data_IF_970365455183
#
_entry.id   IF_970365455183
#
_cell.length_a   1.000
_cell.length_b   1.000
_cell.length_c   1.000
_cell.angle_alpha   90.00
_cell.angle_beta   90.00
_cell.angle_gamma   90.00
#
_symmetry.space_group_name_H-M   'P 1'
#
loop_
_entity.id
_entity.type
_entity.pdbx_description
1 polymer ?
#
# COMPACT_ATOMS: atom_id res chain seq x y z
N UNK A 1 -8.75 -12.50 10.89
CA UNK A 1 -9.64 -11.53 9.62
C UNK A 1 -9.68 -12.39 7.84
N UNK A 2 -10.67 -12.41 7.56
CA UNK A 2 -10.79 -12.58 6.10
C UNK A 2 -11.40 -11.34 5.10
N UNK A 3 -10.83 -11.00 3.99
CA UNK A 3 -11.38 -10.36 3.15
C UNK A 3 -11.25 -10.96 1.67
N UNK A 4 -12.07 -10.23 0.37
CA UNK A 4 -12.18 -10.77 -0.20
C UNK A 4 -12.42 -9.43 -1.68
N UNK A 5 -11.65 -9.61 -2.45
CA UNK A 5 -11.33 -9.09 -3.90
C UNK A 5 -11.76 -9.17 -4.70
N UNK A 6 -12.67 -8.78 -5.45
CA UNK A 6 -12.93 -9.27 -7.13
C UNK A 6 -12.59 -7.93 -8.21
N UNK A 7 -12.26 -8.07 -9.58
CA UNK A 7 -12.38 -7.54 -10.65
C UNK A 7 -11.43 -6.28 -10.58
N UNK A 8 -11.54 -5.21 -10.73
CA UNK A 8 -10.82 -4.00 -10.97
C UNK A 8 -10.27 -3.97 -9.26
N UNK A 9 -10.85 -4.39 -7.90
CA UNK A 9 -9.99 -3.88 -7.05
C UNK A 9 -9.08 -4.57 -6.70
N UNK A 10 -8.77 -5.79 -6.94
CA UNK A 10 -7.78 -6.94 -7.02
C UNK A 10 -6.31 -5.80 -7.52
N UNK A 11 -6.89 -5.31 -8.68
CA UNK A 11 -5.72 -4.76 -9.91
C UNK A 11 -5.28 -3.23 -8.86
N UNK A 12 -6.48 -2.63 -8.28
CA UNK A 12 -5.82 -1.58 -7.68
C UNK A 12 -5.30 -2.00 -6.35
N UNK A 13 -5.87 -2.81 -5.29
CA UNK A 13 -4.80 -3.21 -4.43
C UNK A 13 -2.90 -3.86 -4.94
N UNK A 14 -2.97 -4.62 -5.89
CA UNK A 14 -1.83 -4.48 -6.00
C UNK A 14 -1.36 -3.36 -6.52
N UNK A 15 -1.54 -2.28 -7.03
CA UNK A 15 -0.92 -1.39 -7.61
C UNK A 15 -0.65 -0.20 -6.06
N UNK A 16 -1.63 -0.66 -4.97
CA UNK A 16 -1.02 0.10 -3.77
C UNK A 16 0.49 -0.80 -3.24
N UNK A 17 0.10 -1.84 -3.07
CA UNK A 17 1.53 -2.83 -2.86
C UNK A 17 2.75 -2.40 -3.99
N UNK A 18 2.61 -2.18 -4.89
CA UNK A 18 3.82 -1.48 -6.23
C UNK A 18 4.15 -0.30 -5.70
N UNK A 19 3.25 1.01 -4.78
CA UNK A 19 3.43 1.79 -4.63
C UNK A 19 4.29 2.13 -3.26
N UNK A 20 3.73 1.55 -2.39
CA UNK A 20 4.35 0.83 -1.08
C UNK A 20 5.01 0.23 -0.69
N UNK A 21 6.10 -0.80 -1.74
CA UNK A 21 6.98 -0.81 -1.97
C UNK A 21 8.04 -0.02 -2.26
N UNK A 22 7.92 0.97 -2.42
CA UNK A 22 8.59 2.22 -3.19
C UNK A 22 9.26 3.21 -2.23
N UNK A 23 8.71 2.55 -1.04
CA UNK A 23 9.39 3.40 0.41
C UNK A 23 9.07 2.77 1.57
N UNK A 24 9.09 1.08 1.44
CA UNK A 24 9.77 0.42 2.81
C UNK A 24 9.77 -0.72 1.93
N UNK A 25 10.94 -1.70 2.92
CA UNK A 25 10.55 -2.96 2.94
C UNK A 25 9.94 -4.03 3.60
N UNK A 26 8.98 -3.60 4.28
CA UNK A 26 8.03 -3.85 5.32
C UNK A 26 6.78 -3.16 4.83
N UNK A 27 5.79 -4.12 4.94
CA UNK A 27 4.42 -4.02 4.71
C UNK A 27 3.67 -4.31 6.04
N UNK A 28 2.85 -3.45 6.73
CA UNK A 28 2.24 -3.75 7.73
C UNK A 28 0.52 -3.79 7.26
N UNK A 29 -0.36 -4.94 7.76
CA UNK A 29 -1.87 -5.13 7.30
C UNK A 29 -2.02 -4.53 8.92
N UNK A 30 -3.21 -4.26 8.49
CA UNK A 30 -3.76 -2.90 10.12
C UNK A 30 -5.73 -3.71 9.45
N UNK A 31 -6.40 -4.67 10.27
CA UNK A 31 -7.48 -4.90 10.04
C UNK A 31 -8.24 -3.96 11.19
N UNK A 32 -8.87 -2.95 10.69
CA UNK A 32 -9.57 -2.38 11.50
C UNK A 32 -11.54 -2.11 11.29
N UNK A 33 -11.90 -1.30 11.87
CA UNK A 33 -13.64 -1.61 11.66
C UNK A 33 -13.92 -0.35 10.68
N UNK A 34 -13.14 0.20 9.91
CA UNK A 34 -13.08 1.27 8.98
C UNK A 34 -12.30 1.12 7.99
N UNK A 35 -12.07 -0.44 7.69
CA UNK A 35 -11.40 -1.41 6.32
C UNK A 35 -9.78 -1.66 6.69
N UNK A 36 -9.35 -1.90 5.83
CA UNK A 36 -7.82 -2.67 5.55
C UNK A 36 -7.18 -1.42 5.68
N UNK A 37 -6.20 -1.53 6.37
CA UNK A 37 -4.96 -0.06 6.43
C UNK A 37 -3.84 -0.85 6.05
N UNK A 38 -2.66 -0.64 4.71
CA UNK A 38 -1.69 -1.07 4.25
C UNK A 38 -0.66 -0.02 4.38
N UNK A 39 0.02 -0.42 5.51
CA UNK A 39 1.27 1.04 5.89
C UNK A 39 2.73 0.23 5.56
N UNK A 40 3.47 1.68 5.39
CA UNK A 40 4.66 1.17 5.40
C UNK A 40 5.91 2.50 5.50
N UNK A 41 6.69 2.62 5.87
CA UNK A 41 7.35 3.54 7.11
C UNK A 41 8.98 2.99 6.19
N UNK A 42 9.55 4.08 5.36
CA UNK A 42 11.09 3.59 5.51
C UNK A 42 11.97 3.80 6.73
N UNK A 43 13.49 2.64 6.25
CA UNK A 43 14.53 2.22 7.11
C UNK A 43 14.85 3.59 7.91
N UNK A 44 14.63 4.73 7.99
CA UNK A 44 15.05 6.13 8.36
C UNK A 44 14.20 6.64 9.34
N UNK A 45 12.78 5.60 9.14
CA UNK A 45 11.73 6.47 10.12
C UNK A 45 11.13 7.96 9.46
N UNK A 46 11.47 8.14 8.23
CA UNK A 46 11.33 9.48 7.78
C UNK A 46 10.41 9.68 6.78
N UNK A 47 10.13 8.57 6.34
CA UNK A 47 8.94 8.77 5.19
C UNK A 47 7.60 7.75 5.32
N UNK A 48 6.44 7.75 5.14
CA UNK A 48 5.32 6.95 5.92
C UNK A 48 4.40 7.43 4.70
N UNK A 49 3.72 5.76 4.33
CA UNK A 49 2.41 5.85 3.37
C UNK A 49 1.93 4.95 4.24
N UNK A 50 0.52 5.33 3.69
CA UNK A 50 -0.92 4.48 4.28
C UNK A 50 -1.66 4.52 2.85
N UNK A 51 -2.13 3.53 2.95
CA UNK A 51 -3.60 2.55 1.92
C UNK A 51 -4.96 2.19 2.85
N UNK A 52 -5.54 3.31 3.16
CA UNK A 52 -6.74 2.74 3.58
C UNK A 52 -8.07 2.21 3.17
N UNK A 53 -8.37 0.17 2.44
CA UNK A 53 -9.26 0.48 1.80
C UNK A 53 -10.67 0.18 2.33
N UNK A 54 -11.46 0.98 2.14
CA UNK A 54 -12.98 0.72 3.17
C UNK A 54 -13.42 -0.66 2.96
N UNK A 55 -14.45 -0.83 4.01
CA UNK A 55 -14.95 -2.49 4.00
C UNK A 55 -15.78 -2.71 2.59
N UNK A 56 -16.65 -1.45 1.88
CA UNK A 56 -16.88 -1.15 0.92
C UNK A 56 -16.03 -1.87 -0.86
N UNK A 57 -15.26 -1.45 -0.43
CA UNK A 57 -13.95 -1.82 -1.42
C UNK A 57 -13.94 -3.20 -1.33
N UNK A 58 -14.37 -4.23 -0.71
CA UNK A 58 -14.16 -5.50 -0.62
C UNK A 58 -15.62 -6.02 -0.78
N UNK A 59 -15.85 -7.25 -1.91
CA UNK A 59 -17.05 -8.34 -1.73
C UNK A 59 -17.41 -8.63 -0.13
N UNK A 60 -16.10 -9.11 0.73
CA UNK A 60 -16.52 -9.67 1.98
C UNK A 60 -15.47 -9.38 2.89
N UNK A 61 -15.68 -8.56 3.77
CA UNK A 61 -14.94 -8.06 4.70
C UNK A 61 -15.00 -8.58 6.04
N UNK A 62 -14.50 -9.24 6.70
CA UNK A 62 -14.59 -9.86 8.02
C UNK A 62 -13.83 -9.72 8.75
N UNK A 63 -13.76 -9.13 9.79
CA UNK A 63 -12.50 -8.49 11.02
C UNK A 63 -12.22 -9.79 11.96
N UNK A 64 -13.55 -11.21 12.08
CA UNK A 64 -13.23 -12.46 13.02
C UNK A 64 -13.55 -11.48 14.20
N UNK A 65 -14.71 -11.70 14.37
CA UNK A 65 -15.24 -11.75 16.05
C UNK A 65 -16.29 -12.45 15.89
N UNK A 66 -15.64 -13.68 16.55
CA UNK A 66 -16.36 -14.80 17.66
C UNK A 66 -16.29 -15.13 18.75
N UNK A 67 -14.73 -14.88 19.30
CA UNK A 67 -14.01 -15.68 20.33
C UNK A 67 -13.01 -14.83 20.59
N UNK A 68 -13.16 -13.08 21.37
CA UNK A 68 -11.83 -12.45 22.26
C UNK A 68 -10.89 -12.02 21.61
N UNK A 69 -10.24 -13.00 20.01
CA UNK A 69 -9.10 -12.80 19.44
C UNK A 69 -9.00 -11.07 19.02
N UNK A 70 -8.16 -10.15 19.92
CA UNK A 70 -7.84 -9.00 19.34
C UNK A 70 -7.46 -8.86 17.59
N UNK A 71 -7.86 -7.68 17.16
CA UNK A 71 -6.91 -7.68 15.79
C UNK A 71 -5.71 -7.31 15.47
N UNK A 72 -4.86 -8.31 15.51
CA UNK A 72 -3.43 -8.50 15.26
C UNK A 72 -3.02 -7.68 14.10
N UNK A 73 -2.19 -7.18 14.21
CA UNK A 73 -1.20 -6.33 12.70
C UNK A 73 -0.13 -7.02 12.33
N UNK A 74 -0.20 -7.38 11.61
CA UNK A 74 0.96 -8.28 10.89
C UNK A 74 1.72 -7.64 9.47
N UNK A 75 2.80 -7.70 10.20
CA UNK A 75 4.32 -6.97 9.11
C UNK A 75 4.87 -7.54 8.45
N UNK A 76 4.27 -7.61 7.11
CA UNK A 76 4.94 -8.72 6.26
C UNK A 76 6.33 -8.10 5.01
N UNK A 77 6.84 -9.02 5.07
CA UNK A 77 8.71 -8.69 4.65
C UNK A 77 8.06 -8.19 2.73
N UNK A 78 8.25 -6.74 2.08
CA UNK A 78 7.97 -6.65 0.95
C UNK A 78 8.36 -7.40 0.04
N UNK A 79 9.27 -8.14 0.13
CA UNK A 79 10.66 -8.98 -0.90
C UNK A 79 9.07 -10.08 -1.43
N UNK A 80 8.08 -10.46 0.16
CA UNK A 80 7.10 -11.76 0.07
C UNK A 80 5.97 -11.57 -0.59
N UNK A 81 5.78 -10.47 -0.32
CA UNK A 81 4.55 -9.82 -0.98
C UNK A 81 4.30 -9.18 -2.94
N UNK A 82 5.23 -8.69 -2.82
CA UNK A 82 5.05 -7.77 -4.03
C UNK A 82 5.00 -8.60 -5.04
N UNK A 83 6.25 -9.98 -5.01
CA UNK A 83 5.80 -10.50 -6.17
C UNK A 83 4.66 -11.65 -6.83
N UNK A 84 3.85 -11.81 -5.14
CA UNK A 84 2.03 -11.98 -5.77
C UNK A 84 1.44 -11.13 -6.99
N UNK A 85 1.97 -9.87 -6.84
CA UNK A 85 1.43 -8.80 -7.26
C UNK A 85 2.07 -8.33 -8.32
N UNK A 86 3.05 -9.24 -9.00
CA UNK A 86 4.45 -8.40 -9.93
C UNK A 86 3.81 -8.31 -11.29
N UNK A 87 2.73 -8.92 -12.26
CA UNK A 87 2.34 -8.65 -13.12
C UNK A 87 1.06 -8.47 -13.35
N UNK A 88 0.52 -7.39 -13.08
CA UNK A 88 -1.23 -6.52 -12.90
C UNK A 88 -1.73 -6.70 -14.24
N UNK A 89 -1.20 -7.14 -15.14
CA UNK A 89 -1.73 -7.16 -16.49
C UNK A 89 -2.39 -8.82 -16.51
N UNK A 90 -1.28 -9.81 -16.17
CA UNK A 90 -2.06 -10.88 -16.58
C UNK A 90 -2.64 -11.50 -14.76
N UNK A 91 -2.47 -10.66 -13.50
CA UNK A 91 -3.69 -10.30 -12.73
C UNK A 91 -5.09 -10.01 -13.33
N UNK A 92 -5.46 -9.24 -13.87
CA UNK A 92 -6.69 -7.99 -14.49
C UNK A 92 -7.09 -9.33 -15.11
N UNK A 93 -6.39 -10.29 -16.14
CA UNK A 93 -6.87 -10.83 -17.26
C UNK A 93 -7.29 -12.34 -16.90
N UNK A 94 -6.21 -12.45 -15.51
CA UNK A 94 -6.79 -14.27 -15.30
C UNK A 94 -7.55 -14.20 -13.65
N UNK A 95 -7.12 -13.60 -12.61
CA UNK A 95 -8.02 -13.78 -11.63
C UNK A 95 -8.92 -13.07 -11.60
N UNK A 96 -9.91 -13.88 -11.05
CA UNK A 96 -11.44 -13.54 -10.50
C UNK A 96 -11.51 -12.83 -9.52
N UNK A 97 -10.69 -13.73 -8.43
CA UNK A 97 -11.54 -13.28 -7.14
C UNK A 97 -9.88 -13.32 -6.31
N UNK A 98 -9.62 -12.19 -5.91
CA UNK A 98 -8.73 -12.71 -4.81
C UNK A 98 -8.76 -12.56 -2.91
N UNK A 99 -8.29 -14.13 -2.51
CA UNK A 99 -9.00 -13.85 -0.60
C UNK A 99 -8.01 -13.91 0.27
N UNK A 100 -7.89 -12.87 1.14
CA UNK A 100 -6.44 -12.83 2.24
C UNK A 100 -7.18 -13.30 3.05
N UNK A 101 -6.52 -14.18 4.03
CA UNK A 101 -6.84 -14.27 5.57
C UNK A 101 -5.73 -14.55 6.11
N UNK A 102 -5.78 -13.41 7.42
CA UNK A 102 -4.95 -13.70 8.40
C UNK A 102 -5.06 -14.26 9.53
N UNK A 103 -4.54 -15.69 9.65
CA UNK A 103 -4.68 -16.77 10.38
C UNK A 103 -3.36 -16.44 11.75
N UNK A 104 -4.35 -16.22 13.04
CA UNK A 104 -3.52 -15.13 13.79
C UNK A 104 -2.96 -16.72 15.06
N UNK A 105 -3.60 -17.99 15.10
CA UNK A 105 -2.88 -18.62 15.89
C UNK A 105 -1.59 -18.88 15.11
N UNK A 106 -1.29 -19.29 13.83
CA UNK A 106 -0.19 -19.72 13.01
C UNK A 106 0.79 -18.71 12.70
N UNK A 107 0.60 -17.41 12.46
CA UNK A 107 1.42 -16.36 11.96
C UNK A 107 1.08 -16.27 10.56
N UNK A 108 0.42 -16.59 10.24
CA UNK A 108 0.54 -16.80 8.79
C UNK A 108 -0.28 -16.03 8.11
N UNK A 109 -0.35 -15.00 7.27
CA UNK A 109 -1.25 -14.54 5.70
C UNK A 109 -1.50 -15.29 4.69
N UNK A 110 -2.46 -16.15 4.63
CA UNK A 110 -3.05 -17.00 3.12
C UNK A 110 -3.61 -15.98 2.28
N UNK A 111 -2.75 -15.94 1.33
CA UNK A 111 -3.57 -14.85 -0.03
C UNK A 111 -4.14 -16.04 -0.99
N UNK A 112 -5.15 -16.32 -1.81
CA UNK A 112 -5.36 -16.84 -2.67
C UNK A 112 -6.14 -16.52 -3.92
N UNK A 113 -5.29 -16.59 -5.01
CA UNK A 113 -6.10 -16.14 -6.45
C UNK A 113 -6.80 -17.39 -6.82
N UNK A 114 -8.00 -16.97 -7.35
CA UNK A 114 -8.98 -17.81 -7.66
C UNK A 114 -8.99 -17.25 -9.05
N UNK A 115 -8.52 -17.79 -10.27
CA UNK A 115 -8.23 -17.47 -11.32
C UNK A 115 -9.27 -18.54 -12.48
N UNK A 116 -9.58 -17.83 -13.37
CA UNK A 116 -9.83 -18.87 -14.61
C UNK A 116 -9.46 -19.91 -14.82
N UNK A 117 -10.96 -21.05 -15.56
CA UNK A 117 -10.75 -22.19 -15.51
C UNK A 117 -10.43 -23.10 -14.22
N UNK A 118 -10.97 -22.52 -13.05
CA UNK A 118 -10.82 -23.12 -11.96
C UNK A 118 -9.53 -23.21 -11.51
N UNK A 119 -8.41 -22.69 -11.68
CA UNK A 119 -6.92 -22.46 -11.54
C UNK A 119 -6.67 -21.71 -10.03
N UNK A 120 -6.49 -22.60 -8.85
CA UNK A 120 -6.61 -21.62 -7.63
C UNK A 120 -4.73 -21.33 -7.22
N UNK A 121 -4.44 -20.47 -7.31
CA UNK A 121 -3.34 -20.42 -6.42
C UNK A 121 -2.96 -19.42 -5.22
N UNK A 122 -2.64 -20.46 -4.39
CA UNK A 122 -2.46 -20.24 -2.85
C UNK A 122 -0.86 -20.13 -2.51
N UNK A 123 -0.84 -18.52 -1.65
CA UNK A 123 0.74 -18.29 -1.33
C UNK A 123 0.31 -18.07 0.56
N UNK A 124 1.25 -18.67 0.86
CA UNK A 124 0.85 -18.88 2.67
C UNK A 124 2.44 -17.75 3.17
N UNK A 125 2.00 -16.87 3.48
CA UNK A 125 3.02 -16.13 3.98
C UNK A 125 2.95 -16.14 5.54
N UNK A 126 4.52 -15.95 6.17
CA UNK A 126 4.94 -15.70 7.20
C UNK A 126 4.53 -14.55 7.78
N UNK A 127 4.08 -13.74 9.14
CA UNK A 127 3.66 -12.21 9.42
C UNK A 127 4.91 -12.44 10.69
N UNK A 128 4.99 -11.03 11.06
CA UNK A 128 5.53 -10.45 12.50
C UNK A 128 4.64 -10.18 13.04
N UNK A 129 4.14 -10.24 14.32
CA UNK A 129 3.30 -9.32 14.67
C UNK A 129 4.03 -7.83 15.00
N UNK A 130 3.66 -6.69 14.89
CA UNK A 130 3.91 -5.42 15.52
C UNK A 130 3.15 -4.48 15.84
N UNK A 131 3.27 -3.54 16.43
CA UNK A 131 2.66 -2.71 16.98
C UNK A 131 2.62 -1.28 16.10
N UNK A 132 1.03 -0.79 16.32
CA UNK A 132 0.97 -0.01 15.72
C UNK A 132 1.81 1.43 15.00
N UNK A 133 1.39 0.91 13.42
CA UNK A 133 2.31 1.81 12.59
C UNK A 133 1.51 3.08 12.48
N UNK A 134 1.52 4.24 13.32
CA UNK A 134 0.71 5.28 12.75
C UNK A 134 1.76 6.95 13.02
N UNK A 135 2.05 7.31 12.14
CA UNK A 135 2.64 8.72 11.60
C UNK A 135 1.67 9.51 12.43
N UNK A 136 1.81 10.73 12.89
CA UNK A 136 0.92 11.88 13.78
C UNK A 136 1.78 13.03 12.48
N UNK A 137 0.29 12.70 12.03
CA UNK A 137 0.20 13.71 10.75
C UNK A 137 -1.18 14.66 10.63
N UNK A 138 -1.03 16.09 11.03
CA UNK A 138 -2.03 16.89 11.34
C UNK A 138 -2.73 17.58 10.14
N UNK A 139 -2.71 17.21 8.79
CA UNK A 139 -2.38 18.02 7.35
C UNK A 139 -3.77 19.02 7.63
N UNK A 140 -4.78 19.09 8.38
CA UNK A 140 -5.86 20.68 8.63
C UNK A 140 -5.23 21.62 8.67
N UNK A 141 -3.87 21.48 9.63
CA UNK A 141 -3.12 22.43 10.50
C UNK A 141 -1.70 22.97 9.58
N UNK A 142 -1.75 22.65 7.76
CA UNK A 142 -1.03 22.97 7.43
C UNK A 142 -1.22 24.37 6.87
N UNK A 143 -0.23 25.31 6.92
CA UNK A 143 -0.68 26.88 6.30
C UNK A 143 -0.63 26.40 4.97
N UNK A 144 0.57 25.40 3.85
CA UNK A 144 0.08 25.56 2.65
C UNK A 144 -0.54 24.65 2.11
N UNK A 145 -0.85 24.74 0.95
CA UNK A 145 -2.16 23.69 0.22
C UNK A 145 -1.87 23.40 -1.06
N UNK A 146 -1.27 22.22 -1.85
CA UNK A 146 -1.45 22.65 -3.19
C UNK A 146 -1.70 20.98 -3.85
N UNK A 147 -3.11 21.21 -4.45
CA UNK A 147 -4.07 20.24 -5.01
C UNK A 147 -3.97 20.44 -6.56
N UNK A 148 -3.40 19.35 -7.28
CA UNK A 148 -3.92 19.44 -8.73
C UNK A 148 -3.99 18.10 -8.96
N UNK A 149 -4.45 17.58 -10.47
CA UNK A 149 -4.62 16.76 -11.10
C UNK A 149 -3.46 15.61 -10.96
N UNK A 150 -3.00 14.19 -10.24
CA UNK A 150 -1.81 13.60 -10.56
C UNK A 150 -1.10 13.46 -11.27
N UNK A 151 -2.12 13.70 -13.15
CA UNK A 151 -1.34 13.30 -14.44
C UNK A 151 -0.58 14.88 -13.95
N UNK A 152 -1.21 15.49 -14.12
CA UNK A 152 -0.09 17.05 -13.95
C UNK A 152 1.03 17.21 -13.27
N UNK A 153 0.69 16.97 -11.99
CA UNK A 153 2.14 16.63 -10.94
C UNK A 153 3.54 15.45 -11.75
N UNK A 154 3.02 14.65 -12.33
CA UNK A 154 3.53 13.48 -13.34
C UNK A 154 4.17 14.06 -14.53
N UNK A 155 3.68 14.94 -14.81
CA UNK A 155 3.92 15.77 -16.31
C UNK A 155 5.32 16.88 -15.54
N UNK A 156 5.27 16.99 -14.36
CA UNK A 156 6.16 17.96 -13.70
C UNK A 156 7.36 17.07 -13.40
N UNK A 157 7.23 15.96 -13.38
CA UNK A 157 8.31 15.26 -12.49
C UNK A 157 9.16 14.51 -13.67
N UNK A 158 8.56 14.23 -14.71
CA UNK A 158 9.24 12.99 -16.08
C UNK A 158 10.03 13.93 -16.25
N UNK A 159 10.61 15.36 -16.08
CA UNK A 159 11.83 15.79 -16.77
C UNK A 159 12.88 15.73 -15.94
N UNK A 160 13.22 15.21 -14.61
CA UNK A 160 13.77 14.64 -13.68
C UNK A 160 14.75 13.66 -14.35
N UNK A 161 15.82 13.02 -14.01
CA UNK A 161 16.91 12.23 -14.18
C UNK A 161 15.69 11.10 -13.01
N UNK A 162 16.06 10.16 -13.63
CA UNK A 162 15.49 8.44 -12.81
C UNK A 162 16.83 8.10 -11.71
N UNK A 163 17.85 9.01 -11.67
CA UNK A 163 18.52 8.62 -10.32
C UNK A 163 18.58 10.14 -9.33
N UNK A 164 17.54 10.93 -9.42
CA UNK A 164 17.38 12.21 -9.01
C UNK A 164 16.89 11.88 -7.74
N UNK A 165 17.76 12.03 -6.71
CA UNK A 165 17.00 11.64 -5.08
C UNK A 165 16.12 12.88 -4.53
N UNK A 166 16.59 14.09 -4.78
CA UNK A 166 15.78 14.81 -3.74
C UNK A 166 15.55 16.05 -4.86
N UNK A 167 14.52 16.79 -4.54
CA UNK A 167 14.12 17.77 -5.22
C UNK A 167 13.22 19.02 -4.96
N UNK A 168 13.12 20.39 -4.51
CA UNK A 168 12.71 21.42 -3.94
C UNK A 168 11.53 22.00 -4.60
N UNK A 169 10.87 21.87 -3.96
CA UNK A 169 9.23 22.38 -3.96
C UNK A 169 9.27 23.51 -3.51
N UNK A 170 8.64 24.69 -4.54
CA UNK A 170 8.60 26.37 -3.96
C UNK A 170 7.44 26.32 -4.50
N UNK A 171 6.67 27.71 -4.20
CA UNK A 171 5.13 27.93 -4.25
C UNK A 171 5.29 29.38 -4.46
N UNK A 172 4.71 29.95 -5.32
CA UNK A 172 4.38 31.91 -5.61
C UNK A 172 2.86 31.75 -5.59
N UNK A 173 2.29 33.29 -5.38
CA UNK A 173 1.21 33.22 -5.64
C UNK A 173 1.02 33.16 -7.55
N UNK A 174 1.89 33.06 -8.29
CA UNK A 174 2.05 33.05 -9.67
C UNK A 174 2.86 31.97 -10.03
N UNK A 175 3.47 30.88 -9.37
CA UNK A 175 4.16 29.73 -9.85
C UNK A 175 4.49 28.84 -8.61
N UNK A 176 4.42 27.82 -9.63
CA UNK A 176 5.15 26.46 -8.64
C UNK A 176 6.12 25.57 -9.48
N UNK A 177 6.95 25.72 -8.82
CA UNK A 177 8.63 25.20 -8.88
C UNK A 177 8.48 24.20 -8.51
N UNK A 178 9.72 23.43 -9.56
CA UNK A 178 10.38 22.04 -8.80
C UNK A 178 12.23 22.04 -9.33
N UNK A 179 12.67 22.10 -8.66
CA UNK A 179 14.03 22.19 -8.64
C UNK A 179 15.09 20.77 -8.25
N UNK A 180 15.92 20.31 -9.10
CA UNK A 180 16.91 19.68 -8.47
C UNK A 180 17.53 19.89 -7.28
N UNK A 181 17.86 18.88 -6.23
CA UNK A 181 18.78 19.14 -4.90
C UNK A 181 19.84 18.38 -5.39
N UNK A 182 21.30 18.88 -5.37
CA UNK A 182 22.47 17.76 -4.53
C UNK A 182 22.93 18.56 -4.10
N UNK A 183 23.43 17.63 -2.97
CA UNK A 183 24.79 18.06 -2.15
C UNK A 183 26.10 17.94 -2.35
N UNK A 184 26.20 19.02 -2.53
CA UNK A 184 27.76 19.52 -3.30
C UNK A 184 27.72 20.59 -4.23
N UNK A 185 26.62 21.41 -4.52
CA UNK A 185 26.87 22.77 -5.09
C UNK A 185 27.53 23.99 -4.29
N UNK A 186 28.93 24.30 -4.70
CA UNK A 186 29.19 25.65 -4.77
C UNK A 186 29.53 25.61 -5.89
#
# INVERSE_FOLDING_TARGET
MNCVLEGNAVKAFGKAIHSLSRIGDELCLDPMSKGLALRSVNSAHSAYACFLFSPMFFQKYNLGSEQGSETVQCKLLMKSILPLFRCLASIERSVERCQIQINTPNDRVKIQFFCRHGITKTHDLCFEECEALQAVFVSHLCPNVLKAPARVLGEMVMHFPVSQEEITLSITPLRVSLRNYFEGGN
#
